data_IF_634837912895
#
_entry.id   IF_634837912895
#
_cell.length_a   1.000
_cell.length_b   1.000
_cell.length_c   1.000
_cell.angle_alpha   90.00
_cell.angle_beta   90.00
_cell.angle_gamma   90.00
#
_symmetry.space_group_name_H-M   'P 1'
#
loop_
_entity.id
_entity.type
_entity.pdbx_description
1 polymer ?
#
# COMPACT_ATOMS: atom_id res chain seq x y z
N UNK A 1 42.90 41.27 28.19
CA UNK A 1 42.30 41.92 27.46
C UNK A 1 41.05 41.08 26.97
N UNK A 2 40.01 41.08 26.90
CA UNK A 2 39.12 40.30 26.43
C UNK A 2 38.67 40.83 24.96
N UNK A 3 38.51 39.86 24.38
CA UNK A 3 38.16 40.17 22.78
C UNK A 3 37.22 39.37 22.18
N UNK A 4 35.80 39.53 22.30
CA UNK A 4 34.90 39.04 22.34
C UNK A 4 34.34 39.43 20.45
N UNK A 5 34.24 37.83 19.44
CA UNK A 5 33.99 37.86 17.93
C UNK A 5 32.58 37.59 17.58
N UNK A 6 31.53 38.94 17.81
CA UNK A 6 30.46 38.60 17.60
C UNK A 6 30.36 38.37 16.13
N UNK A 7 28.86 37.13 15.65
CA UNK A 7 28.80 36.23 14.73
C UNK A 7 27.73 37.53 13.94
N UNK A 8 27.70 37.86 13.25
CA UNK A 8 26.24 38.58 12.23
C UNK A 8 25.44 37.57 11.51
N UNK A 9 23.65 37.88 12.32
CA UNK A 9 22.88 37.08 12.18
C UNK A 9 22.13 37.44 10.73
N UNK A 10 21.75 36.59 9.87
CA UNK A 10 21.26 37.13 9.05
C UNK A 10 19.81 37.10 8.95
N UNK A 11 19.00 38.05 9.44
CA UNK A 11 17.54 37.81 9.42
C UNK A 11 17.57 38.20 7.83
N UNK A 12 16.73 36.71 7.27
CA UNK A 12 15.79 36.53 6.17
C UNK A 12 14.72 37.13 6.23
N UNK A 13 13.97 38.25 5.59
CA UNK A 13 12.56 38.56 5.64
C UNK A 13 11.59 37.85 4.99
N UNK A 14 10.70 37.53 5.83
CA UNK A 14 9.81 36.83 4.77
C UNK A 14 8.65 38.29 3.87
N UNK A 15 8.86 37.97 2.12
CA UNK A 15 8.32 38.55 1.67
C UNK A 15 6.98 38.06 1.30
N UNK A 16 5.71 38.02 2.17
CA UNK A 16 4.28 37.81 1.38
C UNK A 16 3.98 38.58 0.18
N UNK A 17 3.71 38.08 -0.99
CA UNK A 17 2.87 38.62 -2.07
C UNK A 17 1.50 37.69 -2.33
N UNK A 18 0.67 38.49 -2.34
CA UNK A 18 -0.70 37.55 -2.79
C UNK A 18 -1.17 38.37 -3.67
N UNK A 19 -1.30 37.91 -4.75
CA UNK A 19 -1.82 38.81 -6.21
C UNK A 19 -3.65 38.03 -6.21
N UNK A 20 -3.65 39.20 -6.41
CA UNK A 20 -5.23 39.66 -7.16
C UNK A 20 -5.75 38.87 -7.70
N UNK A 21 -6.96 38.22 -8.28
CA UNK A 21 -8.04 37.80 -9.07
C UNK A 21 -8.10 38.76 -9.92
N UNK A 22 -7.63 37.59 -11.37
CA UNK A 22 -8.16 38.57 -12.93
C UNK A 22 -8.54 37.45 -13.43
N UNK A 23 -9.93 37.84 -13.60
CA UNK A 23 -10.58 36.69 -15.03
C UNK A 23 -10.11 36.83 -16.17
N UNK A 24 -10.06 35.51 -16.83
CA UNK A 24 -9.63 35.07 -18.47
C UNK A 24 -10.53 34.44 -18.56
N UNK A 25 -11.25 34.73 -19.69
CA UNK A 25 -12.08 34.08 -20.57
C UNK A 25 -11.39 33.65 -21.36
N UNK A 26 -11.66 32.00 -21.50
CA UNK A 26 -11.18 30.90 -22.44
C UNK A 26 -12.61 31.13 -23.09
N UNK A 27 -11.79 31.17 -24.64
CA UNK A 27 -13.28 30.83 -25.96
C UNK A 27 -14.00 29.97 -25.72
N UNK A 28 -15.41 29.84 -25.96
CA UNK A 28 -15.87 28.73 -26.10
C UNK A 28 -15.80 27.54 -27.33
N UNK A 29 -15.62 26.36 -27.07
CA UNK A 29 -15.03 25.58 -28.09
C UNK A 29 -16.00 24.91 -28.18
N UNK A 30 -16.38 24.52 -29.25
CA UNK A 30 -18.00 23.64 -30.17
C UNK A 30 -17.92 22.52 -29.41
N UNK A 31 -19.17 21.95 -29.48
CA UNK A 31 -19.80 20.61 -28.88
C UNK A 31 -19.04 19.89 -29.00
N UNK A 32 -18.37 18.91 -28.47
CA UNK A 32 -17.89 17.54 -28.12
C UNK A 32 -19.16 16.71 -28.06
N UNK A 33 -19.38 15.46 -29.29
CA UNK A 33 -20.70 15.13 -28.93
C UNK A 33 -20.70 14.45 -27.51
N UNK A 34 -21.19 14.43 -26.54
CA UNK A 34 -21.42 13.75 -25.43
C UNK A 34 -21.93 12.51 -25.47
N UNK A 35 -21.43 11.35 -26.23
CA UNK A 35 -21.72 9.74 -25.65
C UNK A 35 -21.33 9.53 -24.86
N UNK A 36 -20.89 10.09 -23.47
CA UNK A 36 -20.58 8.94 -22.52
C UNK A 36 -21.75 7.92 -21.99
N UNK A 37 -21.95 7.08 -22.59
CA UNK A 37 -23.40 6.83 -21.75
C UNK A 37 -22.38 6.10 -20.20
N UNK A 38 -23.22 7.09 -19.75
CA UNK A 38 -23.28 5.96 -18.38
C UNK A 38 -23.41 5.08 -17.72
N UNK A 39 -22.79 4.23 -17.66
CA UNK A 39 -22.22 2.70 -17.16
C UNK A 39 -22.08 3.28 -15.62
N UNK A 40 -23.43 3.16 -14.83
CA UNK A 40 -22.73 3.21 -13.17
C UNK A 40 -21.63 2.66 -12.88
N UNK A 41 -20.38 3.37 -12.45
CA UNK A 41 -19.76 2.82 -12.67
C UNK A 41 -19.47 2.55 -10.86
N UNK A 42 -20.24 1.95 -10.52
CA UNK A 42 -20.60 1.52 -8.98
C UNK A 42 -19.59 0.49 -8.55
N UNK A 43 -18.67 0.29 -8.03
CA UNK A 43 -17.78 -1.02 -7.54
C UNK A 43 -18.49 -2.31 -6.65
N UNK A 44 -18.60 -3.29 -7.31
CA UNK A 44 -19.18 -4.55 -6.57
C UNK A 44 -19.35 -4.55 -5.04
N UNK A 45 -20.50 -4.84 -4.73
CA UNK A 45 -21.12 -4.68 -3.38
C UNK A 45 -19.89 -5.96 -2.90
N UNK A 46 -19.11 -5.62 -1.75
CA UNK A 46 -18.79 -7.08 -1.00
C UNK A 46 -19.57 -7.58 -0.27
N UNK A 47 -19.25 -9.24 -0.25
CA UNK A 47 -19.99 -10.09 0.79
C UNK A 47 -19.37 -9.72 2.07
N UNK A 48 -19.84 -10.28 3.17
CA UNK A 48 -19.67 -10.26 4.57
C UNK A 48 -18.56 -10.59 4.86
N UNK A 49 -17.61 -11.79 3.86
CA UNK A 49 -16.51 -12.48 4.27
C UNK A 49 -15.53 -11.65 3.84
N UNK A 50 -15.81 -10.58 2.42
CA UNK A 50 -14.93 -10.15 1.79
C UNK A 50 -14.53 -8.36 2.54
N UNK A 51 -15.69 -8.05 3.61
CA UNK A 51 -15.47 -6.84 4.30
C UNK A 51 -14.90 -7.54 6.12
N UNK A 52 -14.91 -8.96 6.56
CA UNK A 52 -13.91 -9.61 7.52
C UNK A 52 -12.91 -9.71 7.01
N UNK A 53 -12.81 -9.91 6.10
CA UNK A 53 -10.73 -10.22 5.21
C UNK A 53 -10.26 -8.45 5.08
N UNK A 54 -11.07 -7.82 4.74
CA UNK A 54 -10.26 -6.08 4.60
C UNK A 54 -10.19 -5.69 6.21
N UNK A 55 -11.03 -5.82 6.72
CA UNK A 55 -10.82 -5.71 8.47
C UNK A 55 -9.87 -6.31 9.01
N UNK A 56 -9.90 -7.71 8.71
CA UNK A 56 -8.42 -8.17 9.25
C UNK A 56 -7.13 -7.59 8.68
N UNK A 57 -7.12 -7.53 7.61
CA UNK A 57 -6.11 -6.41 7.18
C UNK A 57 -5.43 -5.33 7.90
N UNK A 58 -7.35 -4.38 7.94
CA UNK A 58 -6.87 -3.69 8.95
C UNK A 58 -6.52 -3.47 10.08
N UNK A 59 -6.59 -4.54 10.48
CA UNK A 59 -6.06 -4.72 12.14
C UNK A 59 -4.70 -4.93 12.04
N UNK A 60 -4.30 -6.47 11.05
CA UNK A 60 -2.92 -6.34 10.84
C UNK A 60 -1.89 -5.73 10.62
N UNK A 61 -2.99 -4.68 10.35
CA UNK A 61 -1.96 -3.08 9.60
C UNK A 61 -1.56 -2.48 10.73
N UNK A 62 -2.45 -2.09 11.60
CA UNK A 62 -2.19 -1.46 12.97
C UNK A 62 -1.47 -2.48 13.96
N UNK A 63 -1.37 -3.32 13.86
CA UNK A 63 -0.54 -4.67 14.75
C UNK A 63 0.30 -4.71 14.93
N UNK A 64 1.36 -4.43 13.55
CA UNK A 64 2.61 -4.64 13.44
C UNK A 64 3.93 -4.18 13.93
N UNK A 65 4.53 -5.19 14.69
CA UNK A 65 5.73 -4.58 15.88
C UNK A 65 6.38 -3.28 15.37
N UNK A 66 6.48 -3.52 13.84
CA UNK A 66 6.73 -1.88 13.40
C UNK A 66 6.38 -1.96 12.29
N UNK A 67 6.51 -0.47 12.44
CA UNK A 67 5.02 0.81 11.32
C UNK A 67 5.95 0.12 9.72
N UNK A 68 4.81 0.08 9.28
CA UNK A 68 4.91 0.26 7.56
C UNK A 68 5.41 -0.93 7.21
N UNK A 69 5.36 -2.36 7.85
CA UNK A 69 5.52 -3.71 7.42
C UNK A 69 4.32 -4.22 6.80
N UNK A 70 3.00 -4.06 7.30
CA UNK A 70 1.51 -3.91 6.23
C UNK A 70 1.12 -3.19 6.08
N UNK A 71 0.65 -2.61 5.12
CA UNK A 71 0.03 -1.52 4.74
C UNK A 71 -0.75 -1.31 3.89
N UNK A 72 -1.83 -0.74 3.29
CA UNK A 72 -2.81 -0.59 2.13
C UNK A 72 -2.49 0.69 1.54
N UNK A 73 -2.67 0.43 -0.01
CA UNK A 73 -2.35 1.55 -1.13
C UNK A 73 -3.67 1.76 -1.71
N UNK A 74 -3.64 3.09 -2.51
CA UNK A 74 -4.77 2.94 -4.10
C UNK A 74 -4.08 1.78 -4.64
N UNK A 75 -5.14 0.86 -5.67
CA UNK A 75 -5.52 0.45 -6.10
C UNK A 75 -4.68 0.80 -7.68
N UNK A 76 -3.26 0.11 -8.41
CA UNK A 76 -2.32 0.38 -9.13
C UNK A 76 -1.67 1.73 -9.06
N UNK A 77 -1.59 1.80 -7.62
CA UNK A 77 -0.96 3.38 -7.22
C UNK A 77 0.84 2.51 -6.84
N UNK A 78 1.45 3.74 -7.09
CA UNK A 78 3.36 3.04 -7.76
C UNK A 78 3.78 2.33 -7.05
N UNK A 79 4.39 1.15 -7.45
CA UNK A 79 5.03 -0.02 -6.71
C UNK A 79 6.16 0.95 -5.49
N UNK A 80 6.54 0.52 -4.09
CA UNK A 80 7.63 0.68 -3.53
C UNK A 80 8.75 0.85 -4.29
N UNK A 81 8.65 -0.02 -5.04
CA UNK A 81 9.98 -0.60 -5.95
C UNK A 81 9.84 0.11 -7.55
N UNK A 82 11.12 0.38 -7.94
CA UNK A 82 10.88 0.71 -9.57
C UNK A 82 10.84 -0.69 -10.39
N UNK A 83 10.18 -1.10 -10.87
CA UNK A 83 9.43 -2.18 -11.42
C UNK A 83 10.16 -3.23 -10.53
N UNK A 84 8.63 -4.47 -10.87
CA UNK A 84 8.76 -5.63 -9.98
C UNK A 84 9.88 -6.84 -10.54
N UNK A 85 10.50 -7.34 -10.08
CA UNK A 85 11.99 -8.85 -10.64
C UNK A 85 11.04 -9.70 -10.83
N UNK A 86 9.46 -10.05 -10.10
CA UNK A 86 8.88 -11.20 -10.46
C UNK A 86 7.51 -10.89 -10.41
N UNK A 87 5.89 -11.13 -11.31
CA UNK A 87 4.54 -11.08 -11.13
C UNK A 87 4.28 -12.61 -10.94
N UNK A 88 3.78 -12.98 -9.76
CA UNK A 88 3.00 -14.46 -9.53
C UNK A 88 1.76 -14.37 -9.36
N UNK A 89 0.85 -15.71 -9.75
CA UNK A 89 -0.16 -15.40 -9.19
C UNK A 89 -0.06 -16.80 -7.80
N UNK A 90 -0.90 -16.51 -6.87
CA UNK A 90 -0.78 -17.33 -5.76
C UNK A 90 -2.33 -17.87 -5.62
N UNK A 91 -2.57 -19.03 -4.54
CA UNK A 91 -3.98 -19.14 -4.24
C UNK A 91 -4.11 -18.72 -3.25
N UNK A 92 -5.52 -18.86 -2.22
CA UNK A 92 -5.91 -17.80 -0.87
C UNK A 92 -4.64 -19.23 0.25
N UNK A 93 -4.55 -20.67 -0.05
CA UNK A 93 -3.82 -21.21 0.74
C UNK A 93 -2.03 -21.60 0.60
N UNK A 94 -1.54 -20.44 -0.32
CA UNK A 94 -0.05 -20.16 -0.29
C UNK A 94 0.21 -18.66 0.30
N UNK A 95 -1.02 -17.76 0.01
CA UNK A 95 -1.15 -16.42 0.80
C UNK A 95 -1.21 -16.69 2.17
N UNK A 96 -2.41 -17.74 2.79
CA UNK A 96 -2.09 -18.34 4.18
C UNK A 96 -0.70 -18.76 4.77
N UNK A 97 -0.12 -19.67 4.12
CA UNK A 97 1.14 -19.77 4.86
C UNK A 97 2.33 -19.00 4.66
N UNK A 98 1.88 -17.94 3.33
CA UNK A 98 2.84 -16.99 3.40
C UNK A 98 2.56 -15.71 4.56
N UNK A 99 0.92 -15.50 4.80
CA UNK A 99 0.60 -14.42 6.20
C UNK A 99 0.59 -15.20 7.62
N UNK A 100 0.86 -16.37 7.90
CA UNK A 100 0.93 -17.03 8.91
C UNK A 100 2.51 -16.92 9.08
N UNK A 101 3.47 -17.02 8.47
CA UNK A 101 4.23 -16.68 8.32
C UNK A 101 5.43 -14.96 9.10
N UNK A 102 5.08 -14.26 8.33
CA UNK A 102 4.79 -12.80 8.60
C UNK A 102 4.20 -12.56 9.45
N UNK A 103 3.28 -12.92 10.08
CA UNK A 103 2.52 -12.24 11.30
C UNK A 103 3.14 -13.36 12.25
N UNK A 104 3.75 -14.39 12.51
CA UNK A 104 4.82 -14.87 13.58
C UNK A 104 6.11 -13.82 13.41
N UNK A 105 6.79 -13.53 12.05
CA UNK A 105 7.68 -12.75 12.59
C UNK A 105 7.36 -10.90 13.26
N UNK A 106 6.25 -10.11 12.56
CA UNK A 106 6.19 -9.13 12.75
C UNK A 106 5.06 -8.26 13.56
N UNK A 107 3.77 -9.29 14.26
CA UNK A 107 2.63 -8.96 14.99
C UNK A 107 3.11 -9.57 16.22
N UNK A 108 4.38 -10.29 16.44
CA UNK A 108 5.19 -10.54 18.02
C UNK A 108 4.08 -10.15 19.34
N UNK A 109 3.46 -9.14 19.70
CA UNK A 109 2.86 -8.55 20.63
C UNK A 109 1.20 -8.92 20.39
N UNK A 110 0.75 -9.69 19.14
CA UNK A 110 -0.44 -10.13 19.72
C UNK A 110 -0.38 -11.98 20.10
N UNK A 111 -1.36 -12.13 20.75
CA UNK A 111 -1.73 -13.36 21.17
C UNK A 111 -1.55 -14.74 19.67
N UNK A 112 -0.96 -15.87 19.92
CA UNK A 112 -0.26 -16.70 18.52
C UNK A 112 -2.00 -16.90 18.14
N UNK A 113 -3.29 -17.02 19.27
CA UNK A 113 -4.41 -17.63 18.47
C UNK A 113 -5.06 -16.44 17.52
N UNK A 114 -5.16 -15.33 17.91
CA UNK A 114 -5.31 -13.76 17.06
C UNK A 114 -4.60 -13.53 16.17
N UNK A 115 -3.34 -13.91 16.04
CA UNK A 115 -2.44 -14.05 14.92
C UNK A 115 -3.12 -14.78 14.32
N UNK A 116 -3.13 -16.26 13.98
CA UNK A 116 -3.69 -17.06 13.23
C UNK A 116 -5.14 -17.07 12.74
N UNK A 117 -5.70 -16.34 13.43
CA UNK A 117 -7.09 -16.09 12.69
C UNK A 117 -7.18 -14.66 12.20
N UNK A 118 -6.87 -13.40 12.26
CA UNK A 118 -6.25 -12.84 11.79
C UNK A 118 -5.78 -12.99 10.57
N UNK A 119 -4.77 -13.97 10.12
CA UNK A 119 -3.74 -14.42 8.77
C UNK A 119 -5.37 -14.85 8.26
N UNK A 120 -6.10 -15.71 8.67
CA UNK A 120 -6.75 -16.90 8.27
C UNK A 120 -7.80 -16.22 7.90
N UNK A 121 -8.19 -15.11 8.35
CA UNK A 121 -9.22 -13.84 7.88
C UNK A 121 -8.85 -13.28 6.82
N UNK A 122 -7.75 -12.68 7.02
CA UNK A 122 -7.21 -11.49 5.71
C UNK A 122 -7.49 -12.12 4.39
N UNK A 123 -6.81 -13.53 4.22
CA UNK A 123 -6.75 -13.91 3.01
C UNK A 123 -8.04 -14.36 2.01
N UNK A 124 -8.91 -14.37 2.85
CA UNK A 124 -10.15 -14.37 2.06
C UNK A 124 -10.79 -13.38 1.60
N UNK A 125 -10.45 -12.19 1.37
CA UNK A 125 -10.99 -11.60 0.40
C UNK A 125 -10.80 -12.28 -0.92
N UNK A 126 -9.69 -12.71 -1.58
CA UNK A 126 -10.16 -13.78 -2.61
C UNK A 126 -9.46 -15.32 -2.73
N UNK A 127 -9.95 -15.64 -3.99
CA UNK A 127 -9.49 -17.22 -4.21
C UNK A 127 -7.64 -17.42 -4.74
N UNK A 128 -7.57 -16.11 -5.68
CA UNK A 128 -5.78 -16.24 -5.97
C UNK A 128 -5.87 -14.54 -5.88
N UNK A 129 -4.11 -14.40 -6.19
CA UNK A 129 -4.04 -13.68 -5.97
C UNK A 129 -2.56 -12.73 -6.89
N UNK A 130 -2.73 -11.76 -7.49
CA UNK A 130 -1.45 -11.38 -8.18
C UNK A 130 -0.37 -10.50 -7.27
N UNK A 131 0.75 -10.86 -6.96
CA UNK A 131 1.93 -10.64 -6.00
C UNK A 131 3.27 -9.83 -6.81
N UNK A 132 3.38 -8.64 -7.19
CA UNK A 132 4.40 -8.48 -7.67
C UNK A 132 5.56 -7.96 -5.98
N UNK A 133 6.83 -8.71 -6.92
CA UNK A 133 7.86 -8.96 -5.91
C UNK A 133 8.86 -8.18 -6.19
N UNK A 134 9.91 -7.99 -5.39
CA UNK A 134 10.38 -7.18 -4.97
C UNK A 134 11.94 -6.97 -4.15
N UNK A 135 12.62 -8.06 -4.57
CA UNK A 135 13.65 -8.32 -4.07
C UNK A 135 14.86 -7.44 -3.34
N UNK A 136 14.81 -7.10 -2.31
CA UNK A 136 16.55 -6.52 -1.69
C UNK A 136 18.15 -7.25 -2.09
N UNK A 137 17.88 -8.53 -1.89
CA UNK A 137 19.03 -9.26 -3.01
C UNK A 137 18.33 -10.64 -3.19
N UNK A 138 18.59 -10.66 -4.04
CA UNK A 138 18.59 -12.00 -4.60
C UNK A 138 19.10 -12.92 -4.21
N UNK A 139 20.44 -13.50 -3.90
CA UNK A 139 21.32 -14.33 -3.48
C UNK A 139 21.03 -14.90 -1.96
N UNK A 140 20.08 -13.90 -1.02
CA UNK A 140 19.91 -14.25 -0.01
C UNK A 140 18.51 -14.57 0.47
N UNK A 141 18.05 -15.08 -1.15
CA UNK A 141 16.00 -15.02 -0.45
C UNK A 141 16.09 -16.43 -0.18
N UNK A 142 15.08 -16.73 0.67
CA UNK A 142 14.57 -18.22 0.86
C UNK A 142 13.42 -18.13 0.59
N UNK A 143 13.38 -19.21 -0.33
CA UNK A 143 12.07 -19.85 -0.99
C UNK A 143 10.92 -21.27 -0.27
N UNK A 144 9.78 -21.16 -0.34
CA UNK A 144 9.17 -21.70 0.52
C UNK A 144 7.50 -21.69 -0.81
N UNK A 145 7.76 -22.98 -0.83
CA UNK A 145 7.16 -23.90 -2.36
C UNK A 145 7.25 -22.80 -3.49
N UNK A 146 8.56 -22.40 -3.79
CA UNK A 146 9.05 -21.59 -5.01
C UNK A 146 8.85 -20.12 -5.22
N UNK A 147 7.67 -19.70 -3.58
CA UNK A 147 7.79 -18.19 -3.69
C UNK A 147 8.91 -17.59 -2.84
N UNK A 148 9.31 -16.51 -2.68
CA UNK A 148 10.95 -15.47 -2.21
C UNK A 148 9.86 -15.23 -0.37
N UNK A 149 10.39 -16.05 0.15
CA UNK A 149 9.37 -15.06 1.75
C UNK A 149 9.96 -13.74 2.15
N UNK A 150 10.88 -13.06 1.25
CA UNK A 150 11.61 -11.71 1.72
C UNK A 150 11.22 -10.44 0.54
N UNK A 151 11.94 -9.47 0.93
CA UNK A 151 12.09 -8.56 0.03
C UNK A 151 10.93 -7.29 0.80
N UNK A 152 9.85 -6.93 -0.57
CA UNK A 152 8.49 -6.60 -0.42
C UNK A 152 7.12 -7.16 -1.46
N UNK A 153 6.41 -7.54 -1.17
CA UNK A 153 5.27 -8.32 -1.97
C UNK A 153 4.09 -7.10 -1.82
N UNK A 154 3.14 -6.71 -3.02
CA UNK A 154 2.66 -6.79 -3.49
C UNK A 154 1.38 -6.69 -4.12
N UNK A 155 0.49 -7.42 -3.18
CA UNK A 155 -0.76 -8.00 -4.13
C UNK A 155 -1.59 -6.90 -4.51
N UNK A 156 -2.32 -7.02 -6.03
CA UNK A 156 -1.96 -6.46 -6.33
C UNK A 156 -4.27 -6.35 -6.69
N UNK A 157 -4.63 -5.16 -6.90
CA UNK A 157 -6.02 -5.12 -6.66
C UNK A 157 -7.03 -5.60 -6.00
N UNK A 158 -6.74 -6.12 -4.84
CA UNK A 158 -7.44 -6.71 -3.75
C UNK A 158 -9.04 -6.18 -4.10
N UNK A 159 -10.09 -6.94 -4.55
CA UNK A 159 -11.47 -6.57 -4.47
C UNK A 159 -11.20 -5.21 -5.27
N UNK A 160 -10.71 -5.05 -6.36
CA UNK A 160 -10.97 -3.84 -6.77
C UNK A 160 -10.71 -2.60 -6.17
N UNK A 161 -10.12 -2.95 -5.33
CA UNK A 161 -10.08 -1.07 -4.00
C UNK A 161 -8.89 -1.03 -3.45
N UNK A 162 -7.98 -1.90 -3.26
CA UNK A 162 -6.40 -1.23 -3.00
C UNK A 162 -5.69 -2.56 -3.46
N UNK A 163 -3.91 -1.69 -3.22
CA UNK A 163 -3.31 -2.86 -3.14
C UNK A 163 -2.65 -2.97 -1.75
N UNK A 164 -2.60 -4.42 -1.26
CA UNK A 164 -1.84 -4.50 -0.05
C UNK A 164 -0.26 -4.95 -0.15
N UNK A 165 0.35 -4.09 0.38
CA UNK A 165 2.19 -4.17 0.45
C UNK A 165 2.58 -4.72 1.90
N UNK A 166 3.30 -6.00 2.01
CA UNK A 166 3.92 -6.87 2.90
C UNK A 166 5.32 -6.34 3.08
N UNK A 167 6.10 -5.78 3.65
CA UNK A 167 7.39 -5.54 3.77
C UNK A 167 7.87 -6.67 5.08
N UNK A 168 9.32 -8.22 4.02
CA UNK A 168 9.12 -9.02 4.92
C UNK A 168 10.08 -8.54 5.58
#
# INVERSE_FOLDING_TARGET
MKSILLLPIAVLFACTSSPQKSSTELPELDSIPTRYTTTHDSLPKLTEEQEMALDALNTLQVSTDERNRLYSTFQWAALPCHTPDTIIMISQVELLHAMNTFVNLNCSRLPLELRQELASQSVRAEENYHIAICLEDPNNTTFTNGVPLSGTWVLRNVLHRRDVVMVW
#
